data_IF_708031638008
#
_entry.id   IF_708031638008
#
_cell.length_a   1.000
_cell.length_b   1.000
_cell.length_c   1.000
_cell.angle_alpha   90.00
_cell.angle_beta   90.00
_cell.angle_gamma   90.00
#
_symmetry.space_group_name_H-M   'P 1'
#
loop_
_entity.id
_entity.type
_entity.pdbx_description
1 polymer ?
#
# COMPACT_ATOMS: atom_id res chain seq x y z
N UNK A 1 20.24 47.80 6.13
CA UNK A 1 19.50 46.95 5.46
C UNK A 1 19.56 45.80 4.82
N UNK A 2 19.88 44.94 5.55
CA UNK A 2 20.17 43.53 5.18
C UNK A 2 19.25 42.18 4.96
N UNK A 3 19.36 42.52 3.77
CA UNK A 3 17.55 41.68 2.99
C UNK A 3 18.42 39.77 3.29
N UNK A 4 18.46 39.38 4.05
CA UNK A 4 18.69 38.33 4.09
C UNK A 4 17.46 37.35 3.47
N UNK A 5 17.28 37.57 2.14
CA UNK A 5 16.24 37.19 1.16
C UNK A 5 16.06 35.85 1.09
N UNK A 6 15.13 35.21 1.77
CA UNK A 6 14.37 33.99 1.76
C UNK A 6 14.77 32.55 1.54
N UNK A 7 16.02 32.51 1.43
CA UNK A 7 16.44 31.17 0.72
C UNK A 7 16.27 30.12 2.75
N UNK A 8 16.29 30.98 3.56
CA UNK A 8 16.71 30.32 4.89
C UNK A 8 15.14 29.48 4.82
N UNK A 9 13.61 30.58 4.87
CA UNK A 9 12.51 30.42 4.76
C UNK A 9 12.12 29.04 4.01
N UNK A 10 12.47 29.00 2.61
CA UNK A 10 12.13 28.38 1.60
C UNK A 10 12.98 26.97 2.42
N UNK A 11 13.86 26.96 2.81
CA UNK A 11 15.00 25.72 2.75
C UNK A 11 14.47 25.13 4.14
N UNK A 12 13.61 25.75 4.76
CA UNK A 12 13.16 25.51 6.51
C UNK A 12 11.72 24.78 6.12
N UNK A 13 11.16 25.41 4.97
CA UNK A 13 9.77 24.71 4.54
C UNK A 13 9.97 23.52 4.06
N UNK A 14 10.93 23.47 2.90
CA UNK A 14 11.32 22.28 2.22
C UNK A 14 11.97 21.33 3.03
N UNK A 15 12.55 21.46 4.42
CA UNK A 15 13.51 20.29 5.07
C UNK A 15 11.84 20.00 6.50
N UNK A 16 10.84 20.64 6.30
CA UNK A 16 9.99 20.28 7.27
C UNK A 16 8.88 19.31 6.20
N UNK A 17 8.79 19.64 4.97
CA UNK A 17 8.25 18.86 3.80
C UNK A 17 8.64 17.63 3.97
N UNK A 18 10.03 17.17 4.03
CA UNK A 18 10.98 16.45 3.24
C UNK A 18 11.04 15.58 5.05
N UNK A 19 11.09 16.09 5.64
CA UNK A 19 10.82 15.14 7.28
C UNK A 19 9.09 14.68 7.68
N UNK A 20 8.52 15.73 7.32
CA UNK A 20 6.50 15.15 7.14
C UNK A 20 6.42 14.07 6.16
N UNK A 21 6.76 14.58 4.97
CA UNK A 21 5.89 13.44 4.12
C UNK A 21 6.71 12.15 3.81
N UNK A 22 7.80 12.11 4.18
CA UNK A 22 8.13 10.36 4.42
C UNK A 22 7.04 9.77 5.57
N UNK A 23 7.45 10.51 6.45
CA UNK A 23 6.58 9.87 7.76
C UNK A 23 5.01 9.80 7.11
N UNK A 24 4.07 10.53 6.47
CA UNK A 24 3.13 10.42 5.40
C UNK A 24 3.22 9.13 4.42
N UNK A 25 4.18 9.11 3.72
CA UNK A 25 4.44 8.12 2.77
C UNK A 25 5.27 6.59 3.61
N UNK A 26 5.35 6.45 4.65
CA UNK A 26 5.21 5.63 5.50
C UNK A 26 3.99 5.25 6.17
N UNK A 27 3.39 5.80 6.51
CA UNK A 27 1.78 5.99 7.48
C UNK A 27 0.68 5.18 6.17
N UNK A 28 1.22 5.53 5.02
CA UNK A 28 0.37 5.13 4.27
C UNK A 28 0.46 3.79 3.52
N UNK A 29 2.09 3.40 3.09
CA UNK A 29 2.72 1.90 2.55
C UNK A 29 2.05 1.00 3.82
N UNK A 30 1.71 1.24 5.39
CA UNK A 30 1.88 0.45 6.01
C UNK A 30 0.49 -0.09 6.14
N UNK A 31 -0.84 1.24 5.68
CA UNK A 31 -2.04 1.41 5.31
C UNK A 31 -2.48 0.12 4.65
N UNK A 32 -1.63 0.40 3.29
CA UNK A 32 -1.80 -0.65 2.37
C UNK A 32 -1.52 -1.93 1.67
N UNK A 33 -0.53 -3.05 2.82
CA UNK A 33 -0.63 -4.34 2.79
C UNK A 33 -2.04 -4.73 3.62
N UNK A 34 -2.67 -3.92 4.01
CA UNK A 34 -4.17 -4.18 4.40
C UNK A 34 -5.12 -4.73 3.27
N UNK A 35 -4.98 -4.65 2.18
CA UNK A 35 -5.95 -4.94 1.05
C UNK A 35 -5.51 -6.83 1.06
N UNK A 36 -6.22 -7.01 1.83
CA UNK A 36 -6.04 -8.84 1.78
C UNK A 36 -6.26 -8.89 0.14
N UNK A 37 -5.81 -9.41 -0.96
CA UNK A 37 -5.92 -9.57 -2.03
C UNK A 37 -6.75 -10.80 -2.16
N UNK A 38 -8.07 -11.00 -2.38
CA UNK A 38 -9.40 -11.74 -2.87
C UNK A 38 -9.51 -12.13 -4.14
N UNK A 39 -9.64 -13.51 -3.93
CA UNK A 39 -9.74 -13.93 -5.60
C UNK A 39 -10.76 -15.00 -5.87
N UNK A 40 -11.46 -15.36 -6.74
CA UNK A 40 -12.78 -15.83 -6.54
C UNK A 40 -11.93 -17.55 -7.49
N UNK A 41 -12.65 -18.01 -6.84
CA UNK A 41 -12.35 -20.01 -6.99
C UNK A 41 -13.06 -19.99 -8.21
N UNK A 42 -12.16 -20.13 -9.41
CA UNK A 42 -12.66 -21.25 -11.11
C UNK A 42 -13.70 -22.01 -10.56
N UNK A 43 -13.59 -22.85 -9.66
CA UNK A 43 -14.06 -24.53 -9.30
C UNK A 43 -15.06 -24.01 -8.75
N UNK A 44 -15.69 -23.16 -7.81
CA UNK A 44 -16.88 -23.43 -7.41
C UNK A 44 -17.81 -21.58 -7.54
N UNK A 45 -16.53 -20.40 -7.91
CA UNK A 45 -17.27 -19.33 -7.87
C UNK A 45 -17.50 -18.50 -6.35
N UNK A 46 -16.95 -19.09 -5.74
CA UNK A 46 -16.17 -18.52 -3.98
C UNK A 46 -15.05 -17.59 -3.93
N UNK A 47 -15.42 -16.47 -3.09
CA UNK A 47 -14.56 -15.58 -3.09
C UNK A 47 -13.39 -16.16 -1.76
N UNK A 48 -12.25 -15.88 -2.29
CA UNK A 48 -11.15 -16.16 -1.08
C UNK A 48 -10.37 -15.68 -1.43
N UNK A 49 -9.51 -15.60 0.38
CA UNK A 49 -8.12 -14.85 0.08
C UNK A 49 -7.26 -15.52 -0.40
N UNK A 50 -6.48 -14.81 -1.52
CA UNK A 50 -5.03 -15.56 -2.09
C UNK A 50 -4.38 -16.57 -1.40
N UNK A 51 -4.15 -16.02 -0.14
CA UNK A 51 -3.78 -17.00 0.95
C UNK A 51 -3.88 -18.01 1.09
N UNK A 52 -5.19 -18.51 1.17
CA UNK A 52 -5.40 -19.91 0.74
C UNK A 52 -4.98 -20.62 -0.28
N UNK A 53 -4.42 -21.60 0.54
CA UNK A 53 -3.80 -22.68 -0.87
C UNK A 53 -4.97 -23.85 -1.16
N UNK A 54 -5.91 -24.11 -0.71
CA UNK A 54 -7.05 -24.89 -0.92
C UNK A 54 -8.21 -24.23 -0.63
N UNK A 55 -9.32 -24.28 -1.27
CA UNK A 55 -10.95 -23.75 -0.82
C UNK A 55 -11.46 -23.96 -0.13
N UNK A 56 -11.92 -23.62 0.94
CA UNK A 56 -12.76 -23.92 2.09
C UNK A 56 -14.07 -24.55 1.79
N UNK A 57 -14.46 -23.87 0.23
CA UNK A 57 -15.76 -24.24 -0.44
C UNK A 57 -16.48 -25.25 -0.92
N UNK A 58 -15.31 -25.76 -1.48
CA UNK A 58 -14.80 -26.70 -2.48
C UNK A 58 -14.11 -27.80 -2.44
N UNK A 59 -12.55 -27.53 -1.62
CA UNK A 59 -12.07 -28.58 -1.62
C UNK A 59 -10.94 -28.64 -2.10
N UNK A 60 -10.70 -28.13 -3.43
CA UNK A 60 -10.06 -28.19 -4.59
C UNK A 60 -9.31 -26.42 -4.12
N UNK A 61 -7.92 -27.16 -5.04
CA UNK A 61 -7.03 -26.00 -5.17
C UNK A 61 -7.04 -25.24 -6.25
N UNK A 62 -7.19 -23.62 -6.05
CA UNK A 62 -7.17 -22.50 -6.45
C UNK A 62 -6.49 -22.22 -7.57
N UNK A 63 -6.52 -22.41 -8.68
CA UNK A 63 -5.50 -22.51 -10.42
C UNK A 63 -5.45 -20.82 -10.18
N UNK A 64 -4.01 -20.51 -9.85
CA UNK A 64 -3.81 -18.87 -10.16
C UNK A 64 -4.14 -18.92 -11.38
N UNK A 65 -4.82 -17.29 -12.16
CA UNK A 65 -4.72 -17.32 -13.51
C UNK A 65 -3.03 -16.71 -13.60
N UNK A 66 -1.97 -16.99 -14.55
CA UNK A 66 -1.02 -16.22 -14.89
C UNK A 66 -1.01 -14.96 -14.40
N UNK A 67 -0.33 -14.50 -13.89
CA UNK A 67 -0.03 -12.16 -13.66
C UNK A 67 0.71 -11.95 -15.31
#
# INVERSE_FOLDING_TARGET
MAKKKFVGSWVILILLIILCWPAALIYFFMKYEEQEETRTCMNCGANIAISYSICPHCGKPPVQPPQ
#
